data_IF_350482563871
#
_entry.id   IF_350482563871
#
_cell.length_a   1.000
_cell.length_b   1.000
_cell.length_c   1.000
_cell.angle_alpha   90.00
_cell.angle_beta   90.00
_cell.angle_gamma   90.00
#
_symmetry.space_group_name_H-M   'P 1'
#
loop_
_entity.id
_entity.type
_entity.pdbx_description
1 polymer ?
#
# COMPACT_ATOMS: atom_id res chain seq x y z
N UNK A 1 -41.56 21.09 -11.36
CA UNK A 1 -40.72 20.21 -10.86
C UNK A 1 -39.56 19.35 -11.94
N UNK A 2 -37.91 20.22 -11.84
CA UNK A 2 -37.17 19.60 -13.06
C UNK A 2 -36.69 18.51 -11.80
N UNK A 3 -36.87 17.00 -12.62
CA UNK A 3 -35.88 16.33 -12.29
C UNK A 3 -34.64 15.78 -12.80
N UNK A 4 -33.53 16.58 -11.81
CA UNK A 4 -32.43 16.62 -11.92
C UNK A 4 -31.88 15.22 -11.76
N UNK A 5 -31.59 14.23 -12.89
CA UNK A 5 -30.84 12.64 -12.24
C UNK A 5 -29.67 12.87 -12.37
N UNK A 6 -28.91 12.88 -10.85
CA UNK A 6 -27.63 12.87 -10.30
C UNK A 6 -27.18 11.50 -10.80
N UNK A 7 -26.17 12.03 -11.70
CA UNK A 7 -24.86 11.22 -12.45
C UNK A 7 -23.88 11.00 -11.05
N UNK A 8 -23.89 9.84 -10.92
CA UNK A 8 -23.38 9.35 -9.79
C UNK A 8 -22.00 9.31 -10.40
N UNK A 9 -20.88 9.82 -10.24
CA UNK A 9 -19.58 9.20 -10.66
C UNK A 9 -18.78 8.18 -10.15
N UNK A 10 -18.23 7.38 -10.56
CA UNK A 10 -17.31 6.07 -10.47
C UNK A 10 -16.76 6.82 -9.30
N UNK A 11 -16.12 5.39 -8.55
CA UNK A 11 -15.00 5.55 -7.37
C UNK A 11 -14.36 5.83 -7.80
N UNK A 12 -13.07 6.45 -7.10
CA UNK A 12 -12.04 6.60 -7.01
C UNK A 12 -11.26 5.05 -6.87
N UNK A 13 -10.90 4.73 -7.86
CA UNK A 13 -9.91 3.57 -8.10
C UNK A 13 -9.04 4.04 -9.40
N UNK A 14 -7.68 4.45 -8.85
CA UNK A 14 -6.55 4.97 -9.85
C UNK A 14 -5.28 4.71 -8.87
N UNK A 15 -4.12 3.91 -10.18
CA UNK A 15 -2.60 4.12 -9.95
C UNK A 15 -2.23 5.33 -10.06
N UNK A 16 -1.57 5.51 -8.90
CA UNK A 16 -0.80 7.05 -8.37
C UNK A 16 0.12 6.63 -7.42
N UNK A 17 0.96 8.10 -7.79
CA UNK A 17 2.25 8.59 -6.67
C UNK A 17 1.69 9.24 -5.93
N UNK A 18 1.77 9.14 -4.43
CA UNK A 18 1.15 10.19 -3.37
C UNK A 18 2.49 10.57 -2.81
N UNK A 19 2.37 11.85 -2.55
CA UNK A 19 3.48 12.77 -1.51
C UNK A 19 2.17 12.85 0.08
N UNK A 20 3.94 12.35 0.54
CA UNK A 20 2.52 12.58 1.51
C UNK A 20 3.74 13.71 2.58
N UNK A 21 3.38 14.62 3.08
CA UNK A 21 3.68 15.85 4.18
C UNK A 21 5.21 16.53 2.90
N UNK A 22 5.17 16.81 1.91
CA UNK A 22 6.05 16.85 1.07
C UNK A 22 8.02 16.29 1.28
N UNK A 23 7.61 15.35 2.13
CA UNK A 23 8.82 14.63 1.97
C UNK A 23 9.30 13.06 1.53
N UNK A 24 7.79 12.44 1.85
CA UNK A 24 8.10 11.07 1.58
C UNK A 24 6.90 10.77 0.44
N UNK A 25 7.08 9.40 -0.53
CA UNK A 25 6.28 9.31 -1.43
C UNK A 25 5.75 7.64 -1.33
N UNK A 26 4.90 6.83 -1.72
CA UNK A 26 4.33 6.32 -2.26
C UNK A 26 3.53 5.86 -3.22
N UNK A 27 3.95 4.89 -3.52
CA UNK A 27 2.60 4.13 -4.92
C UNK A 27 2.24 2.80 -4.78
N UNK A 28 0.85 3.21 -5.61
CA UNK A 28 -0.30 2.25 -5.67
C UNK A 28 -1.30 2.28 -6.14
N UNK A 29 -2.05 1.21 -6.27
CA UNK A 29 -3.68 1.34 -6.36
C UNK A 29 -4.00 2.29 -5.54
N UNK A 30 -4.95 3.58 -5.62
CA UNK A 30 -5.52 4.42 -5.21
C UNK A 30 -7.60 4.27 -4.88
N UNK A 31 -7.79 4.41 -3.90
CA UNK A 31 -8.92 4.46 -3.37
C UNK A 31 -9.62 4.79 -2.51
N UNK A 32 -10.72 5.70 -2.04
CA UNK A 32 -11.27 6.36 -1.05
C UNK A 32 -11.84 5.12 -0.17
N UNK A 33 -11.70 5.45 1.18
CA UNK A 33 -11.90 4.94 2.25
C UNK A 33 -13.05 5.96 3.42
N UNK A 34 -14.12 5.33 4.08
CA UNK A 34 -14.63 5.95 5.20
C UNK A 34 -14.45 4.90 6.43
N UNK A 35 -13.83 5.64 7.39
CA UNK A 35 -13.85 4.44 8.88
C UNK A 35 -14.69 6.18 9.85
N UNK A 36 -15.32 5.26 11.00
CA UNK A 36 -15.73 5.78 11.63
C UNK A 36 -16.00 7.53 11.52
N UNK A 37 -16.80 7.58 10.11
CA UNK A 37 -17.54 9.05 9.94
C UNK A 37 -16.22 9.62 9.25
N UNK A 38 -14.63 9.60 9.51
CA UNK A 38 -13.86 10.10 8.47
C UNK A 38 -13.33 9.36 7.30
N UNK A 39 -13.06 10.52 6.33
CA UNK A 39 -12.22 9.82 5.02
C UNK A 39 -10.77 9.90 5.23
N UNK A 40 -10.62 8.71 4.14
CA UNK A 40 -9.13 8.52 3.95
C UNK A 40 -9.19 7.94 3.00
N UNK A 41 -7.58 7.70 2.14
CA UNK A 41 -7.00 7.71 0.87
C UNK A 41 -6.41 5.77 1.06
N UNK A 42 -6.57 5.42 0.67
CA UNK A 42 -5.85 3.98 0.73
C UNK A 42 -5.35 3.54 -0.67
N UNK A 43 -3.72 3.32 -0.06
CA UNK A 43 -2.93 3.34 -1.13
C UNK A 43 -2.52 2.10 -1.08
N UNK A 44 -2.96 0.78 -2.05
CA UNK A 44 -2.78 -0.46 -1.52
C UNK A 44 -1.48 -0.43 -2.96
N UNK A 45 0.17 -1.48 -2.11
CA UNK A 45 1.26 -1.17 -2.66
C UNK A 45 1.27 -2.73 -3.16
N UNK A 46 1.21 -3.23 -4.19
CA UNK A 46 1.77 -4.45 -4.49
C UNK A 46 2.38 -5.28 -4.00
N UNK A 47 2.89 -6.43 -4.58
CA UNK A 47 4.13 -7.29 -3.62
C UNK A 47 5.19 -7.03 -4.88
N UNK A 48 6.18 -7.15 -4.56
CA UNK A 48 7.94 -6.31 -5.02
C UNK A 48 8.80 -8.21 -5.26
N UNK A 49 8.41 -8.92 -4.81
CA UNK A 49 9.37 -10.10 -4.76
C UNK A 49 9.92 -9.90 -3.28
N UNK A 50 10.93 -8.67 -3.08
CA UNK A 50 11.22 -8.26 -2.02
C UNK A 50 10.49 -8.35 -0.86
N UNK A 51 9.63 -7.71 -0.84
CA UNK A 51 8.40 -7.06 0.34
C UNK A 51 6.83 -7.93 -0.43
N UNK A 52 5.79 -8.18 0.57
CA UNK A 52 4.57 -8.28 0.55
C UNK A 52 3.89 -7.20 0.33
N UNK A 53 2.87 -7.61 -0.40
CA UNK A 53 2.16 -6.68 -0.62
C UNK A 53 1.05 -5.57 0.05
N UNK A 54 0.95 -4.28 0.92
CA UNK A 54 0.09 -3.98 1.46
C UNK A 54 -0.29 -2.94 1.77
N UNK A 55 -1.14 -2.17 2.35
CA UNK A 55 -2.14 -1.23 2.28
C UNK A 55 -1.54 0.04 3.47
N UNK A 56 -1.85 0.89 2.91
CA UNK A 56 -1.78 2.09 4.36
C UNK A 56 -2.86 2.72 3.27
N UNK A 57 -3.54 3.73 5.25
CA UNK A 57 -4.51 4.41 4.62
C UNK A 57 -3.91 5.67 5.35
N UNK A 58 -4.25 7.08 4.75
CA UNK A 58 -3.92 8.67 4.55
C UNK A 58 -5.20 9.30 5.08
N UNK A 59 -4.74 10.24 6.00
CA UNK A 59 -6.13 11.42 6.42
C UNK A 59 -5.82 12.48 5.70
N UNK A 60 -6.37 13.39 4.73
CA UNK A 60 -6.65 13.61 3.64
C UNK A 60 -5.93 14.66 3.87
N UNK A 61 -5.50 15.01 4.81
CA UNK A 61 -4.32 16.62 5.55
C UNK A 61 -3.03 15.92 5.67
N UNK A 62 -2.94 14.71 5.61
CA UNK A 62 -1.31 13.65 5.24
C UNK A 62 -0.97 13.73 3.90
N UNK A 63 -1.77 14.31 2.76
CA UNK A 63 -1.65 14.67 1.15
C UNK A 63 -0.95 15.67 0.90
N UNK A 64 0.05 16.07 0.16
CA UNK A 64 0.29 17.05 -0.32
C UNK A 64 0.25 17.08 -1.71
N UNK A 65 0.64 15.96 -2.44
CA UNK A 65 0.13 15.73 -3.80
C UNK A 65 -0.25 14.76 -4.24
N UNK A 66 -1.08 14.33 -5.11
CA UNK A 66 -1.46 12.87 -5.87
C UNK A 66 -1.41 12.95 -7.24
N UNK A 67 -0.37 12.28 -8.14
CA UNK A 67 0.13 12.28 -9.69
C UNK A 67 -0.48 10.47 -10.25
N UNK A 68 -1.83 10.57 -10.36
CA UNK A 68 -2.29 10.06 -10.96
C UNK A 68 -1.70 9.64 -12.37
N UNK A 69 -0.96 8.10 -12.52
CA UNK A 69 -0.44 7.56 -13.27
C UNK A 69 -0.87 6.14 -13.80
N UNK A 70 0.19 5.64 -15.02
CA UNK A 70 -0.56 4.07 -14.97
C UNK A 70 0.57 3.14 -14.18
N UNK A 71 -0.45 2.03 -14.26
CA UNK A 71 0.25 1.22 -13.29
C UNK A 71 1.95 0.76 -13.64
N UNK A 72 2.33 0.61 -14.79
CA UNK A 72 3.34 0.43 -15.13
C UNK A 72 4.71 1.50 -14.40
N UNK A 73 4.27 2.82 -14.78
CA UNK A 73 5.10 3.94 -14.11
C UNK A 73 4.97 3.34 -12.61
N UNK A 74 4.11 3.03 -11.81
CA UNK A 74 3.79 2.97 -10.55
C UNK A 74 4.28 1.90 -9.67
N UNK A 75 4.57 0.65 -10.65
CA UNK A 75 5.99 -0.51 -10.48
C UNK A 75 6.87 0.19 -10.71
N UNK A 76 7.05 0.58 -11.96
CA UNK A 76 9.27 1.29 -11.69
C UNK A 76 9.42 2.04 -10.67
N UNK A 77 8.11 2.75 -10.18
CA UNK A 77 8.34 3.84 -8.91
C UNK A 77 8.60 3.32 -7.79
N UNK A 78 7.95 2.09 -7.41
CA UNK A 78 7.90 1.22 -6.60
C UNK A 78 9.30 0.59 -6.19
N UNK A 79 9.72 -0.27 -7.72
CA UNK A 79 11.19 -1.06 -7.77
C UNK A 79 12.31 -0.56 -7.41
N UNK A 80 12.22 1.15 -7.22
CA UNK A 80 13.09 1.81 -7.39
C UNK A 80 13.33 2.54 -5.68
N UNK A 81 11.81 3.06 -5.44
CA UNK A 81 11.34 3.39 -3.84
C UNK A 81 11.04 2.59 -3.08
N UNK A 82 11.24 1.37 -2.75
CA UNK A 82 10.91 0.12 -1.87
C UNK A 82 10.72 0.74 0.04
N UNK A 83 9.78 1.73 -0.16
CA UNK A 83 9.05 2.29 0.87
C UNK A 83 8.61 0.78 2.07
N UNK A 84 9.15 0.07 2.76
CA UNK A 84 8.87 -0.86 4.15
C UNK A 84 7.28 -0.13 4.69
N UNK A 85 6.85 -0.84 4.80
CA UNK A 85 5.22 -0.85 5.17
C UNK A 85 5.46 -0.37 7.04
N UNK A 86 6.56 -0.27 7.49
CA UNK A 86 7.00 0.27 8.44
C UNK A 86 8.88 0.07 8.73
N UNK A 87 9.01 0.99 9.33
CA UNK A 87 10.60 1.28 8.98
C UNK A 87 11.19 0.32 10.12
N UNK A 88 12.68 -0.03 10.14
CA UNK A 88 13.15 -1.43 10.91
C UNK A 88 13.08 -1.00 12.21
N UNK A 89 13.18 0.61 12.42
CA UNK A 89 13.49 0.60 14.14
C UNK A 89 12.12 0.89 14.68
N UNK A 90 10.82 0.51 14.14
CA UNK A 90 9.68 0.08 15.01
C UNK A 90 9.86 -0.89 14.82
N UNK A 91 10.55 -2.09 14.66
CA UNK A 91 9.98 -3.22 15.11
C UNK A 91 11.54 -3.55 15.29
N UNK A 92 11.45 -4.75 16.30
CA UNK A 92 12.37 -6.02 16.47
C UNK A 92 11.95 -6.71 15.52
N UNK A 93 12.93 -7.63 14.21
CA UNK A 93 12.26 -8.59 13.39
C UNK A 93 11.70 -9.96 14.05
N UNK A 94 10.66 -10.46 13.90
CA UNK A 94 10.51 -11.14 14.59
C UNK A 94 11.75 -12.54 14.51
N UNK A 95 12.03 -13.18 15.73
CA UNK A 95 13.00 -14.37 15.22
C UNK A 95 11.77 -15.63 14.35
N UNK A 96 12.78 -15.96 13.12
CA UNK A 96 11.87 -17.06 12.51
C UNK A 96 12.26 -18.16 13.04
N UNK A 97 11.63 -19.22 13.33
CA UNK A 97 11.55 -20.22 14.24
C UNK A 97 12.84 -21.01 13.17
N UNK A 98 13.63 -21.63 13.92
CA UNK A 98 14.65 -22.21 12.82
C UNK A 98 13.65 -23.54 13.15
N UNK A 99 13.76 -23.66 11.87
CA UNK A 99 13.55 -25.42 11.80
C UNK A 99 14.37 -25.89 11.64
N UNK A 100 14.11 -27.26 12.27
CA UNK A 100 15.27 -28.68 12.57
C UNK A 100 16.09 -29.11 10.86
N UNK A 101 17.35 -28.82 10.30
CA UNK A 101 17.02 -29.48 8.64
C UNK A 101 16.46 -30.99 8.78
N UNK A 102 15.84 -31.01 7.45
CA UNK A 102 15.21 -32.48 7.37
C UNK A 102 16.01 -33.81 7.73
N UNK A 103 17.41 -33.23 7.24
CA UNK A 103 18.41 -33.71 8.01
C UNK A 103 18.66 -34.31 9.26
N UNK A 104 17.45 -34.43 10.39
CA UNK A 104 17.46 -34.25 11.65
C UNK A 104 16.49 -35.10 11.60
N UNK A 105 15.77 -35.59 10.62
CA UNK A 105 14.64 -37.15 11.08
C UNK A 105 15.21 -38.09 10.81
N UNK A 106 14.99 -38.67 12.23
CA UNK A 106 15.36 -40.33 12.26
C UNK A 106 15.12 -41.04 11.18
N UNK A 107 15.92 -41.68 10.09
CA UNK A 107 15.69 -42.69 9.39
C UNK A 107 14.91 -43.95 9.70
N UNK A 108 14.31 -44.08 11.00
CA UNK A 108 13.34 -45.05 11.48
C UNK A 108 11.73 -45.24 11.44
N UNK A 109 11.50 -45.73 9.79
CA UNK A 109 10.26 -46.22 9.91
C UNK A 109 9.71 -47.73 9.86
#
# INVERSE_FOLDING_TARGET
MKDETQTTLPAFDTWCIVELYGRQQIAGKVSERTIAGQGFIQVNVPDTGDQPGYSRLFGPGAIYSMIPTTEEIARAFIARNVGAPIQTWQITPPQLPVFPDDDSRPEDF
#
